data_IF_528238001576
#
_entry.id   IF_528238001576
#
_cell.length_a   1.000
_cell.length_b   1.000
_cell.length_c   1.000
_cell.angle_alpha   90.00
_cell.angle_beta   90.00
_cell.angle_gamma   90.00
#
_symmetry.space_group_name_H-M   'P 1'
#
loop_
_entity.id
_entity.type
_entity.pdbx_description
1 polymer ?
#
# COMPACT_ATOMS: atom_id res chain seq x y z
N UNK A 1 -0.50 47.55 -21.00
CA UNK A 1 0.15 46.42 -20.54
C UNK A 1 -0.13 46.23 -19.41
N UNK A 2 -0.51 44.75 -18.86
CA UNK A 2 -1.52 44.55 -17.75
C UNK A 2 -0.79 43.54 -16.95
N UNK A 3 -0.16 44.70 -16.01
CA UNK A 3 0.32 44.38 -14.51
C UNK A 3 -0.38 43.45 -13.65
N UNK A 4 -1.31 43.12 -14.51
CA UNK A 4 -2.52 42.93 -12.78
C UNK A 4 -2.77 41.09 -13.13
N UNK A 5 -2.32 40.37 -14.19
CA UNK A 5 -2.31 38.76 -14.30
C UNK A 5 -1.55 38.50 -13.67
N UNK A 6 -0.45 38.86 -13.29
CA UNK A 6 1.10 38.25 -13.11
C UNK A 6 1.11 37.45 -11.42
N UNK A 7 0.52 38.28 -10.70
CA UNK A 7 0.91 37.35 -9.21
C UNK A 7 0.04 36.49 -8.60
N UNK A 8 -0.97 36.22 -8.97
CA UNK A 8 -1.67 34.75 -8.86
C UNK A 8 -1.20 33.78 -9.42
N UNK A 9 -0.73 33.92 -11.20
CA UNK A 9 -0.23 32.57 -11.73
C UNK A 9 1.84 32.58 -10.81
N UNK A 10 2.13 33.23 -10.68
CA UNK A 10 3.63 33.40 -9.98
C UNK A 10 3.35 32.42 -8.70
N UNK A 11 2.08 32.77 -7.97
CA UNK A 11 2.02 32.65 -6.34
C UNK A 11 1.87 30.67 -6.53
N UNK A 12 0.82 30.55 -8.01
CA UNK A 12 0.16 29.16 -8.39
C UNK A 12 1.88 28.33 -9.24
N UNK A 13 2.59 28.67 -9.72
CA UNK A 13 3.64 28.25 -10.07
C UNK A 13 5.01 27.88 -9.16
N UNK A 14 5.04 29.14 -8.35
CA UNK A 14 6.10 28.90 -6.94
C UNK A 14 5.40 27.59 -6.05
N UNK A 15 4.20 27.70 -6.18
CA UNK A 15 3.87 26.33 -5.29
C UNK A 15 3.78 24.80 -5.95
N UNK A 16 3.58 24.85 -7.09
CA UNK A 16 3.84 23.84 -8.34
C UNK A 16 5.16 23.41 -8.09
N UNK A 17 6.00 24.22 -8.29
CA UNK A 17 7.80 24.17 -8.15
C UNK A 17 8.02 23.53 -6.87
N UNK A 18 7.56 24.40 -5.40
CA UNK A 18 7.63 23.72 -4.34
C UNK A 18 7.29 22.29 -3.79
N UNK A 19 6.17 21.94 -4.89
CA UNK A 19 5.52 20.62 -4.25
C UNK A 19 6.50 19.67 -5.29
N UNK A 20 7.09 19.84 -6.61
CA UNK A 20 7.99 19.09 -7.40
C UNK A 20 9.19 18.84 -7.03
N UNK A 21 9.76 19.58 -5.72
CA UNK A 21 11.11 19.82 -5.02
C UNK A 21 10.64 19.27 -3.77
N UNK A 22 9.42 18.92 -3.17
CA UNK A 22 9.30 18.62 -1.97
C UNK A 22 10.08 17.25 -2.26
N UNK A 23 11.01 16.87 -1.08
CA UNK A 23 11.33 15.71 -0.20
C UNK A 23 10.15 15.05 0.36
N UNK A 24 9.93 14.05 0.08
CA UNK A 24 8.39 12.80 1.01
C UNK A 24 9.40 12.71 2.22
N UNK A 25 8.76 13.16 3.52
CA UNK A 25 8.84 12.43 4.36
C UNK A 25 8.36 11.15 5.01
N UNK A 26 8.99 10.31 5.70
CA UNK A 26 8.22 9.17 6.46
C UNK A 26 8.61 9.67 8.24
N UNK A 27 7.22 8.99 8.56
CA UNK A 27 6.92 9.64 9.94
C UNK A 27 6.66 8.32 10.55
N UNK A 28 7.45 8.22 11.73
CA UNK A 28 7.40 7.04 12.30
C UNK A 28 6.58 7.20 13.85
N UNK A 29 6.03 6.36 14.90
CA UNK A 29 5.75 6.80 16.13
C UNK A 29 6.66 7.04 17.17
N UNK A 30 7.16 8.16 17.89
CA UNK A 30 8.17 8.51 18.53
C UNK A 30 7.22 9.67 19.27
N UNK A 31 7.07 9.05 20.82
CA UNK A 31 6.55 9.67 22.18
C UNK A 31 7.38 10.83 22.54
N UNK A 32 8.42 11.07 22.25
CA UNK A 32 9.35 12.28 22.10
C UNK A 32 9.18 13.25 20.93
N UNK A 33 8.57 12.60 20.21
CA UNK A 33 8.45 13.50 18.93
C UNK A 33 7.15 14.75 19.10
N UNK A 34 6.92 15.38 17.98
CA UNK A 34 5.89 16.42 18.32
C UNK A 34 4.57 15.67 17.86
N UNK A 35 3.55 15.43 18.26
CA UNK A 35 2.32 14.84 18.36
C UNK A 35 2.65 13.48 18.23
N UNK A 36 3.69 12.76 18.95
CA UNK A 36 4.38 11.25 18.57
C UNK A 36 4.45 11.06 17.64
N UNK A 37 5.09 11.84 16.42
CA UNK A 37 5.58 11.58 15.33
C UNK A 37 7.45 12.01 14.85
N UNK A 38 8.20 10.78 14.69
CA UNK A 38 9.71 10.89 14.53
C UNK A 38 9.06 11.18 12.89
N UNK A 39 10.23 12.23 12.61
CA UNK A 39 10.27 11.99 10.75
C UNK A 39 11.71 11.86 10.28
N UNK A 40 12.17 11.01 9.06
CA UNK A 40 12.95 10.94 7.94
C UNK A 40 13.04 11.24 7.05
N UNK A 41 14.20 11.65 6.04
CA UNK A 41 13.25 11.48 4.26
C UNK A 41 12.92 10.44 3.99
N UNK A 42 11.97 9.95 3.10
CA UNK A 42 11.89 8.88 2.31
C UNK A 42 12.81 8.78 0.77
N UNK A 43 13.68 8.13 0.94
CA UNK A 43 14.77 7.98 -0.17
C UNK A 43 14.25 6.58 -0.92
N UNK A 44 12.90 6.16 -0.89
CA UNK A 44 12.43 5.03 -0.75
C UNK A 44 12.32 5.25 -2.73
N UNK A 45 12.92 4.28 -3.71
CA UNK A 45 12.92 4.19 -5.03
C UNK A 45 11.80 3.68 -5.86
N UNK A 46 10.77 3.63 -5.01
CA UNK A 46 9.44 2.96 -5.93
C UNK A 46 8.70 4.28 -6.77
N UNK A 47 8.26 3.32 -7.69
CA UNK A 47 7.81 4.13 -8.61
C UNK A 47 6.32 3.31 -9.22
N UNK A 48 5.62 3.88 -9.88
CA UNK A 48 4.31 2.96 -10.55
C UNK A 48 5.27 2.56 -11.54
N UNK A 49 6.08 3.37 -12.39
CA UNK A 49 7.13 2.51 -13.10
C UNK A 49 7.98 1.04 -13.33
N UNK A 50 8.60 1.45 -11.60
CA UNK A 50 8.95 0.38 -11.19
C UNK A 50 8.18 -1.26 -10.92
N UNK A 51 6.87 -0.82 -10.78
CA UNK A 51 6.32 -1.76 -9.92
C UNK A 51 5.58 -2.85 -10.96
N UNK A 52 5.68 -4.38 -10.39
CA UNK A 52 5.04 -5.00 -10.97
C UNK A 52 4.28 -5.52 -10.47
N UNK A 53 2.65 -4.86 -11.38
CA UNK A 53 1.57 -5.01 -11.10
C UNK A 53 1.01 -4.70 -12.06
N UNK A 54 -0.64 -5.56 -12.57
CA UNK A 54 -1.40 -5.29 -13.78
C UNK A 54 -1.68 -4.12 -14.16
N UNK A 55 -1.35 -3.85 -15.31
CA UNK A 55 -1.29 -2.44 -16.12
C UNK A 55 -2.93 -1.70 -15.79
N UNK A 56 -4.18 -2.50 -15.95
CA UNK A 56 -5.68 -1.99 -15.65
C UNK A 56 -5.38 -1.54 -14.43
N UNK A 57 -5.01 -2.24 -13.40
CA UNK A 57 -5.24 -2.07 -12.11
C UNK A 57 -4.27 -0.75 -11.54
N UNK A 58 -2.94 -0.76 -12.23
CA UNK A 58 -2.26 0.56 -11.95
C UNK A 58 -2.76 1.68 -12.66
N UNK A 59 -3.25 1.88 -14.07
CA UNK A 59 -3.82 2.91 -14.83
C UNK A 59 -4.89 3.55 -13.70
N UNK A 60 -6.14 2.17 -13.44
CA UNK A 60 -7.20 2.41 -12.15
C UNK A 60 -7.11 3.10 -11.16
N UNK A 61 -5.75 2.77 -10.98
CA UNK A 61 -5.36 3.55 -9.07
C UNK A 61 -4.68 5.01 -9.31
N UNK A 62 -3.79 5.23 -10.14
CA UNK A 62 -3.43 6.53 -11.24
C UNK A 62 -4.66 7.75 -10.96
N UNK A 63 -5.49 7.27 -11.84
CA UNK A 63 -7.07 7.82 -12.39
C UNK A 63 -7.63 8.30 -11.31
N UNK A 64 -7.59 7.49 -10.13
CA UNK A 64 -8.49 7.71 -8.89
C UNK A 64 -7.43 8.85 -7.65
N UNK A 65 -5.96 8.57 -8.19
CA UNK A 65 -5.33 9.40 -7.17
C UNK A 65 -5.07 11.04 -7.41
N UNK A 66 -5.50 10.84 -9.50
CA UNK A 66 -5.03 12.30 -9.95
C UNK A 66 -6.78 12.99 -9.17
N UNK A 67 -7.37 11.84 -9.78
CA UNK A 67 -9.09 12.47 -9.19
C UNK A 67 -9.11 13.10 -8.01
N UNK A 68 -8.63 12.68 -7.21
CA UNK A 68 -8.42 12.60 -5.36
C UNK A 68 -8.11 13.87 -5.09
N UNK A 69 -6.60 14.25 -5.72
CA UNK A 69 -6.00 15.13 -5.97
C UNK A 69 -6.42 16.36 -6.28
N UNK A 70 -7.76 16.70 -7.33
CA UNK A 70 -8.17 16.97 -8.30
C UNK A 70 -9.50 18.06 -7.10
N UNK A 71 -9.90 17.41 -6.92
CA UNK A 71 -11.64 17.12 -6.30
C UNK A 71 -11.59 17.74 -4.48
N UNK A 72 -11.03 18.76 -4.45
CA UNK A 72 -11.02 19.85 -3.33
C UNK A 72 -12.08 20.60 -2.80
N UNK A 73 -12.84 21.11 -3.68
CA UNK A 73 -14.02 21.77 -4.20
C UNK A 73 -14.85 21.03 -4.30
N UNK A 74 -15.07 19.90 -4.62
CA UNK A 74 -16.16 18.63 -4.67
C UNK A 74 -16.70 18.38 -3.59
N UNK A 75 -15.28 18.02 -2.52
CA UNK A 75 -15.16 17.51 -1.00
C UNK A 75 -16.17 18.34 -0.39
N UNK A 76 -15.68 19.84 -0.41
CA UNK A 76 -16.23 20.63 0.34
C UNK A 76 -17.66 20.97 0.13
N UNK A 77 -17.66 21.21 -0.90
CA UNK A 77 -19.42 21.55 -1.47
C UNK A 77 -19.75 20.45 -1.40
N UNK A 78 -19.65 19.01 -1.70
CA UNK A 78 -20.15 18.00 -0.83
C UNK A 78 -20.65 17.89 0.55
N UNK A 79 -19.93 18.76 1.47
CA UNK A 79 -20.01 18.24 3.26
C UNK A 79 -19.11 17.56 3.68
N UNK A 80 -18.31 16.58 2.62
CA UNK A 80 -17.68 15.48 3.42
C UNK A 80 -15.81 15.96 3.28
N UNK A 81 -15.56 15.20 4.11
CA UNK A 81 -13.95 15.38 4.74
C UNK A 81 -13.14 15.34 3.56
N UNK A 82 -11.91 16.01 2.71
CA UNK A 82 -11.42 15.32 2.02
C UNK A 82 -10.21 14.20 2.01
N UNK A 83 -10.97 13.05 2.50
CA UNK A 83 -10.02 11.74 2.31
C UNK A 83 -10.28 10.65 1.69
N UNK A 84 -9.87 10.06 1.46
CA UNK A 84 -9.73 8.60 0.36
C UNK A 84 -9.20 7.40 1.17
N UNK A 85 -10.11 6.43 1.25
CA UNK A 85 -9.44 5.13 1.46
C UNK A 85 -9.22 4.24 0.55
N UNK A 86 -7.83 2.99 0.95
CA UNK A 86 -7.43 2.28 0.82
C UNK A 86 -7.27 1.00 1.07
N UNK A 87 -7.52 -0.36 0.66
CA UNK A 87 -7.11 -1.38 1.15
C UNK A 87 -6.34 -2.19 0.40
N UNK A 88 -5.06 -2.34 0.79
CA UNK A 88 -4.22 -3.31 0.08
C UNK A 88 -3.90 -4.85 0.70
N UNK A 89 -4.13 -5.54 0.03
CA UNK A 89 -4.32 -6.96 0.08
C UNK A 89 -3.89 -8.08 -0.64
N UNK A 90 -3.06 -9.19 -0.03
CA UNK A 90 -2.96 -10.26 -0.95
C UNK A 90 -1.74 -10.77 0.18
N UNK A 91 -1.19 -12.12 -0.43
CA UNK A 91 0.06 -12.58 0.53
C UNK A 91 1.52 -11.47 0.75
N UNK A 92 2.19 -12.05 1.51
CA UNK A 92 3.11 -11.31 1.58
C UNK A 92 4.35 -11.54 0.58
N UNK A 93 4.99 -10.46 0.72
CA UNK A 93 6.13 -10.27 -1.36
C UNK A 93 5.40 -10.18 -1.94
N UNK A 94 4.14 -9.07 -2.20
CA UNK A 94 3.60 -8.71 -3.55
C UNK A 94 3.80 -7.49 -3.36
N UNK A 95 4.72 -6.78 -2.72
CA UNK A 95 4.46 -5.11 -3.11
C UNK A 95 3.62 -4.18 -2.15
N UNK A 96 3.11 -4.52 -1.09
CA UNK A 96 1.82 -3.60 -0.50
C UNK A 96 2.32 -2.42 -0.29
N UNK A 97 3.68 -2.90 0.83
CA UNK A 97 4.61 -1.21 1.29
C UNK A 97 5.07 -0.73 0.06
N UNK A 98 5.88 -1.08 -0.80
CA UNK A 98 6.24 -1.07 -1.99
C UNK A 98 5.17 0.20 -2.88
N UNK A 99 4.13 -0.33 -2.92
CA UNK A 99 2.60 0.51 -3.61
C UNK A 99 2.42 1.81 -2.51
N UNK A 100 2.60 1.88 -1.83
CA UNK A 100 2.51 2.92 -0.47
C UNK A 100 3.64 4.00 -0.86
N UNK A 101 4.76 3.49 -0.65
CA UNK A 101 5.72 3.94 -1.54
C UNK A 101 5.75 4.84 -2.81
N UNK A 102 4.94 4.44 -4.02
CA UNK A 102 5.07 4.96 -4.90
C UNK A 102 3.75 5.59 -5.09
N UNK A 103 2.90 5.44 -4.70
CA UNK A 103 1.56 6.48 -4.29
C UNK A 103 2.69 7.88 -3.48
N UNK A 104 3.14 7.64 -2.35
CA UNK A 104 3.62 8.65 -1.86
C UNK A 104 4.59 9.46 -2.99
N UNK A 105 5.74 8.70 -3.40
CA UNK A 105 6.63 9.29 -4.44
C UNK A 105 5.75 10.07 -5.30
N UNK A 106 4.52 9.47 -6.35
CA UNK A 106 4.01 10.15 -7.52
C UNK A 106 2.68 11.26 -6.92
N UNK A 107 2.17 11.37 -5.27
CA UNK A 107 1.76 12.44 -5.20
C UNK A 107 2.36 13.61 -4.22
N UNK A 108 3.64 12.94 -4.35
CA UNK A 108 4.61 14.00 -3.16
C UNK A 108 4.12 13.82 -2.21
N UNK A 109 3.44 13.18 -1.26
CA UNK A 109 2.99 13.19 -0.10
C UNK A 109 3.66 12.89 1.28
N UNK A 110 3.49 13.24 2.30
CA UNK A 110 4.54 12.41 3.52
C UNK A 110 3.64 11.16 3.72
N UNK A 111 4.60 9.68 3.90
CA UNK A 111 3.48 8.96 4.70
C UNK A 111 4.27 9.06 6.22
N UNK A 112 2.94 8.76 6.77
CA UNK A 112 2.78 8.29 8.58
C UNK A 112 2.32 7.06 8.49
N UNK A 113 3.44 6.28 8.95
CA UNK A 113 3.08 4.85 9.67
C UNK A 113 3.08 4.41 10.22
N UNK A 114 2.06 3.85 11.15
CA UNK A 114 1.18 4.15 12.29
C UNK A 114 1.13 2.36 12.66
N UNK A 115 2.49 1.62 13.21
CA UNK A 115 2.07 0.36 13.50
C UNK A 115 1.29 0.19 15.19
N UNK A 116 -0.12 -0.10 15.26
CA UNK A 116 -0.78 -0.43 16.24
C UNK A 116 -0.16 -0.76 17.36
N UNK A 117 0.47 -1.95 17.01
CA UNK A 117 1.63 -2.62 18.32
C UNK A 117 2.62 -1.59 19.15
N UNK A 118 2.44 -0.40 18.51
CA UNK A 118 3.36 0.34 19.48
C UNK A 118 2.72 1.40 20.09
N UNK A 119 1.70 1.31 19.99
CA UNK A 119 0.59 2.53 20.75
C UNK A 119 -0.29 2.23 21.68
N UNK A 120 -0.29 2.68 22.56
CA UNK A 120 -0.25 2.27 24.37
C UNK A 120 -1.91 2.12 24.40
N UNK A 121 -2.70 3.21 24.50
CA UNK A 121 -3.88 3.52 24.79
C UNK A 121 -4.57 4.29 23.61
N UNK A 122 -5.41 4.61 23.55
CA UNK A 122 -6.71 4.96 22.71
C UNK A 122 -6.17 6.42 22.43
N UNK A 123 -5.80 7.33 23.88
CA UNK A 123 -5.82 8.61 23.65
C UNK A 123 -4.41 9.25 22.90
N UNK A 124 -3.32 8.50 22.91
CA UNK A 124 -2.12 8.11 22.05
C UNK A 124 -2.36 8.16 20.61
N UNK A 125 -3.20 7.40 20.43
CA UNK A 125 -3.74 6.61 18.86
C UNK A 125 -4.49 8.34 18.43
N UNK A 126 -5.22 8.82 19.37
CA UNK A 126 -6.09 10.06 19.13
C UNK A 126 -4.85 11.43 18.75
N UNK A 127 -3.88 11.05 19.72
CA UNK A 127 -2.65 12.41 19.18
C UNK A 127 -2.27 12.19 18.33
N UNK A 128 -1.93 10.81 17.77
CA UNK A 128 -0.89 10.59 16.75
C UNK A 128 -2.07 10.73 15.03
N UNK A 129 -3.10 10.73 15.35
CA UNK A 129 -3.63 11.01 14.33
C UNK A 129 -4.16 12.35 13.81
N UNK A 130 -4.07 13.08 15.36
CA UNK A 130 -4.20 14.55 15.22
C UNK A 130 -3.14 15.20 15.02
N UNK A 131 -2.23 14.37 15.21
CA UNK A 131 -0.75 15.26 14.43
C UNK A 131 -0.49 14.90 13.21
N UNK A 132 -0.89 13.58 12.40
CA UNK A 132 -0.68 13.75 10.81
C UNK A 132 -1.57 14.98 10.03
N UNK A 133 -0.55 15.39 9.34
CA UNK A 133 -0.71 16.60 8.72
C UNK A 133 -1.61 16.56 7.00
N UNK A 134 -1.90 17.62 6.49
CA UNK A 134 -2.33 17.23 5.45
C UNK A 134 -1.67 16.94 4.82
N UNK A 135 -1.50 16.84 3.09
CA UNK A 135 -1.24 16.05 2.40
C UNK A 135 0.29 14.92 2.68
N UNK A 136 -0.96 13.95 3.20
CA UNK A 136 -0.14 12.47 3.71
C UNK A 136 -1.19 11.44 3.58
N UNK A 137 -0.27 10.36 3.22
CA UNK A 137 -0.45 8.78 3.38
C UNK A 137 -0.54 8.49 5.05
N UNK A 138 -1.25 8.03 5.68
CA UNK A 138 -1.60 7.40 6.73
C UNK A 138 -1.83 6.32 6.26
N UNK A 139 -0.31 5.28 6.83
CA UNK A 139 -0.19 3.82 6.55
C UNK A 139 -1.08 3.37 8.07
N UNK A 140 -1.33 2.29 7.55
CA UNK A 140 -1.52 1.04 9.30
C UNK A 140 -1.71 -0.20 8.52
N UNK A 141 -0.23 -0.68 8.81
CA UNK A 141 -0.18 -1.75 8.11
C UNK A 141 -0.54 -2.95 8.92
N UNK A 142 -0.82 -4.52 8.67
CA UNK A 142 -0.88 -5.70 8.70
C UNK A 142 -2.46 -5.43 10.09
N UNK A 143 -3.55 -5.34 9.49
CA UNK A 143 -4.41 -5.16 10.24
C UNK A 143 -4.68 -6.02 10.30
N UNK A 144 -4.57 -7.24 9.95
CA UNK A 144 -4.91 -8.72 10.25
C UNK A 144 -4.48 -9.14 11.88
N UNK A 145 -3.19 -8.95 12.04
CA UNK A 145 -2.49 -9.49 12.92
C UNK A 145 -2.98 -8.41 14.04
N UNK A 146 -3.60 -7.27 14.29
CA UNK A 146 -4.37 -6.59 15.32
C UNK A 146 -5.43 -7.33 15.70
N UNK A 147 -6.29 -7.86 14.54
CA UNK A 147 -7.62 -8.67 15.06
C UNK A 147 -7.58 -9.60 16.05
N UNK A 148 -6.64 -10.68 15.72
CA UNK A 148 -5.78 -11.62 15.88
C UNK A 148 -5.53 -11.35 17.78
N UNK A 149 -4.72 -10.76 17.88
CA UNK A 149 -4.65 -9.94 19.33
C UNK A 149 -5.96 -9.63 20.06
N UNK A 150 -6.82 -8.71 19.45
CA UNK A 150 -8.18 -9.01 20.04
C UNK A 150 -8.27 -9.77 20.70
N UNK A 151 -8.51 -11.41 19.34
CA UNK A 151 -9.54 -12.42 20.26
C UNK A 151 -8.43 -13.26 20.79
N UNK A 152 -7.08 -13.34 21.15
CA UNK A 152 -6.67 -14.07 22.00
C UNK A 152 -6.63 -13.59 23.57
N UNK A 153 -6.79 -12.12 23.71
CA UNK A 153 -6.93 -11.69 24.93
C UNK A 153 -8.24 -11.39 25.24
N UNK A 154 -9.50 -12.32 24.71
CA UNK A 154 -10.51 -12.20 24.95
C UNK A 154 -10.66 -13.57 25.59
N UNK A 155 -9.94 -14.74 25.21
CA UNK A 155 -10.41 -16.05 25.49
C UNK A 155 -9.38 -16.16 26.98
N UNK A 156 -8.69 -15.43 27.63
CA UNK A 156 -7.79 -15.67 28.70
C UNK A 156 -7.67 -14.67 29.95
N UNK A 157 -8.42 -13.96 30.24
CA UNK A 157 -8.90 -12.77 31.02
C UNK A 157 -9.71 -12.64 31.68
N UNK A 158 -9.96 -12.38 33.45
CA UNK A 158 -11.43 -12.09 33.50
C UNK A 158 -11.55 -10.62 33.29
N UNK A 159 -12.71 -10.28 33.29
CA UNK A 159 -13.04 -8.80 32.57
C UNK A 159 -12.86 -7.87 33.49
N UNK A 160 -11.23 -7.31 33.89
CA UNK A 160 -10.80 -6.36 34.51
C UNK A 160 -11.56 -5.30 33.27
N UNK A 161 -11.60 -3.64 33.80
CA UNK A 161 -11.97 -2.85 32.99
C UNK A 161 -10.67 -2.57 32.57
N UNK A 162 -10.30 -2.68 31.26
CA UNK A 162 -9.25 -2.55 30.31
C UNK A 162 -10.34 -1.60 28.91
N UNK A 163 -10.93 -0.89 29.30
CA UNK A 163 -11.71 0.31 28.26
C UNK A 163 -10.24 0.92 27.38
N UNK A 164 -9.15 0.84 27.47
CA UNK A 164 -7.93 1.41 26.54
C UNK A 164 -7.39 1.04 25.66
N UNK A 165 -7.45 -0.39 25.26
CA UNK A 165 -7.17 -1.40 24.32
C UNK A 165 -7.71 -1.08 22.89
N UNK A 166 -6.71 -0.56 22.31
CA UNK A 166 -6.61 -0.26 20.79
C UNK A 166 -7.47 -1.34 20.60
N UNK A 167 -8.73 -0.98 19.72
CA UNK A 167 -9.56 -1.46 18.47
C UNK A 167 -9.45 -1.32 17.40
N UNK A 168 -9.37 -2.05 16.35
CA UNK A 168 -9.38 -1.72 14.87
C UNK A 168 -11.13 -0.84 14.41
N UNK A 169 -11.62 -1.70 14.83
CA UNK A 169 -13.20 -0.60 15.03
C UNK A 169 -13.07 0.86 15.79
N UNK A 170 -12.27 0.93 16.87
CA UNK A 170 -12.00 2.05 17.53
C UNK A 170 -11.27 3.32 16.64
N UNK A 171 -10.33 2.68 15.80
CA UNK A 171 -9.07 3.31 15.09
C UNK A 171 -10.16 4.37 14.17
N UNK A 172 -11.25 3.11 13.03
CA UNK A 172 -11.94 3.53 11.92
C UNK A 172 -12.88 4.92 13.01
N UNK A 173 -13.52 4.43 14.47
CA UNK A 173 -14.24 5.40 14.64
C UNK A 173 -13.65 6.88 14.77
N UNK A 174 -12.39 6.86 14.99
CA UNK A 174 -11.85 8.49 15.15
C UNK A 174 -11.45 8.40 13.77
N UNK A 175 -11.37 7.94 12.77
CA UNK A 175 -11.16 8.26 11.30
C UNK A 175 -12.44 8.54 10.67
N UNK A 176 -13.85 7.77 10.83
CA UNK A 176 -14.65 8.64 10.35
C UNK A 176 -15.31 9.92 11.21
N UNK A 177 -14.60 9.58 12.48
CA UNK A 177 -15.47 10.85 13.04
C UNK A 177 -15.08 12.32 13.32
N UNK A 178 -15.12 13.20 13.92
CA UNK A 178 -14.99 14.79 13.69
C UNK A 178 -13.97 14.98 13.50
N UNK A 179 -13.01 14.18 13.95
CA UNK A 179 -11.28 14.28 13.82
C UNK A 179 -11.03 14.10 12.47
N UNK A 180 -11.27 13.44 11.73
CA UNK A 180 -11.24 13.29 10.22
C UNK A 180 -11.26 15.40 9.56
N UNK A 181 -11.58 15.88 10.45
CA UNK A 181 -12.05 17.31 9.78
C UNK A 181 -10.41 17.85 9.97
N UNK A 182 -9.78 17.93 10.78
CA UNK A 182 -8.67 18.36 11.22
C UNK A 182 -7.44 18.73 10.07
N UNK A 183 -7.56 18.06 9.20
CA UNK A 183 -6.62 17.99 8.11
C UNK A 183 -7.38 18.12 6.21
N UNK A 184 -6.96 18.78 5.65
CA UNK A 184 -7.52 19.18 4.48
C UNK A 184 -6.00 18.26 3.75
N UNK A 185 -7.09 16.93 2.58
CA UNK A 185 -6.13 16.30 2.02
C UNK A 185 -5.47 14.79 2.33
N UNK A 186 -5.99 13.87 3.00
CA UNK A 186 -5.56 12.97 3.31
C UNK A 186 -5.81 11.90 2.58
N UNK A 187 -5.06 10.58 2.49
CA UNK A 187 -5.21 9.23 2.22
C UNK A 187 -4.58 8.37 3.43
N UNK A 188 -5.62 7.45 3.12
CA UNK A 188 -5.47 6.46 4.43
C UNK A 188 -5.34 5.00 3.75
N UNK A 189 -4.03 4.33 3.93
CA UNK A 189 -3.88 3.23 3.27
C UNK A 189 -3.62 1.85 4.69
N UNK A 190 -4.49 1.11 4.21
CA UNK A 190 -4.59 -0.21 5.18
C UNK A 190 -3.73 -1.37 4.51
N UNK A 191 -3.34 -1.98 4.80
CA UNK A 191 -2.90 -3.40 4.51
C UNK A 191 -3.24 -4.81 5.24
N UNK A 192 -3.12 -5.87 4.44
CA UNK A 192 -3.71 -7.28 5.45
C UNK A 192 -3.11 -7.95 3.89
N UNK A 193 -3.03 -9.16 5.05
CA UNK A 193 -2.32 -10.19 3.96
C UNK A 193 -3.94 -11.32 3.84
N UNK A 194 -4.78 -11.17 5.21
CA UNK A 194 -6.00 -11.48 4.59
C UNK A 194 -6.96 -10.81 4.92
N UNK A 195 -8.22 -10.70 3.70
CA UNK A 195 -9.18 -9.60 3.72
C UNK A 195 -10.13 -10.58 4.38
N UNK A 196 -10.41 -12.04 3.82
CA UNK A 196 -11.22 -12.40 4.65
C UNK A 196 -11.39 -12.60 5.99
N UNK A 197 -10.40 -11.89 7.06
CA UNK A 197 -10.54 -12.13 8.47
C UNK A 197 -10.97 -10.76 9.13
N UNK A 198 -11.04 -10.18 8.21
CA UNK A 198 -11.61 -8.59 8.52
C UNK A 198 -13.18 -8.34 8.57
N UNK A 199 -13.45 -7.80 9.62
CA UNK A 199 -14.93 -7.16 9.83
C UNK A 199 -15.51 -6.49 8.83
N UNK A 200 -16.82 -7.17 8.17
CA UNK A 200 -17.42 -6.49 6.88
C UNK A 200 -17.53 -5.17 7.29
N UNK A 201 -17.98 -4.55 8.67
CA UNK A 201 -18.30 -3.06 8.74
C UNK A 201 -17.11 -2.29 8.51
N UNK A 202 -16.10 -2.44 8.72
CA UNK A 202 -14.58 -2.04 8.38
C UNK A 202 -14.57 -1.71 6.11
N UNK A 203 -15.13 -2.55 5.92
CA UNK A 203 -15.29 -2.36 4.26
C UNK A 203 -16.18 -1.57 3.78
N UNK A 204 -17.33 -0.90 4.75
CA UNK A 204 -17.83 0.12 4.20
C UNK A 204 -17.42 1.14 3.42
N UNK A 205 -18.07 1.78 2.17
CA UNK A 205 -18.02 3.02 2.02
C UNK A 205 -17.88 4.11 2.39
N UNK A 206 -16.55 5.20 2.53
CA UNK A 206 -16.34 6.22 3.24
C UNK A 206 -14.76 6.00 4.23
N UNK A 207 -14.74 4.14 4.54
CA UNK A 207 -13.30 3.85 5.37
C UNK A 207 -12.52 3.24 4.16
N UNK A 208 -12.84 2.49 3.83
CA UNK A 208 -12.15 1.83 2.57
C UNK A 208 -12.89 1.88 1.42
N UNK A 209 -12.81 3.02 0.41
CA UNK A 209 -13.31 3.09 -0.83
C UNK A 209 -13.11 2.22 -1.77
N UNK A 210 -11.93 1.60 -1.93
CA UNK A 210 -10.73 1.40 -2.88
C UNK A 210 -9.58 0.03 -2.59
N UNK A 211 -10.20 -1.15 -2.95
CA UNK A 211 -9.76 -2.32 -2.40
C UNK A 211 -9.21 -3.01 -3.43
N UNK A 212 -7.89 -3.21 -3.45
CA UNK A 212 -6.58 -3.40 -4.72
C UNK A 212 -6.14 -4.69 -4.10
N UNK A 213 -6.32 -5.91 -5.07
CA UNK A 213 -5.97 -6.92 -4.76
C UNK A 213 -4.45 -6.97 -5.40
N UNK A 214 -3.24 -7.67 -4.87
CA UNK A 214 -1.55 -7.50 -5.33
C UNK A 214 -1.67 -8.90 -4.79
N UNK A 215 -2.28 -9.79 -5.98
CA UNK A 215 -1.86 -11.06 -6.29
C UNK A 215 -0.58 -11.50 -6.85
N UNK A 216 -0.28 -13.05 -7.15
CA UNK A 216 0.72 -13.51 -7.66
C UNK A 216 0.83 -12.67 -9.11
N UNK A 217 2.43 -12.90 -9.56
CA UNK A 217 3.29 -12.30 -10.40
C UNK A 217 2.43 -12.71 -11.92
N UNK A 218 2.23 -11.88 -12.46
CA UNK A 218 1.36 -12.18 -14.02
C UNK A 218 2.50 -12.04 -14.76
N UNK A 219 2.28 -12.61 -16.15
CA UNK A 219 3.62 -12.28 -17.37
C UNK A 219 4.10 -10.77 -17.56
N UNK A 220 2.89 -10.21 -17.08
CA UNK A 220 3.21 -8.69 -17.32
C UNK A 220 3.69 -7.82 -16.20
N UNK A 221 3.60 -8.64 -15.18
CA UNK A 221 4.49 -8.01 -14.14
C UNK A 221 5.86 -8.40 -13.83
N UNK A 222 6.34 -10.12 -14.65
CA UNK A 222 7.53 -10.20 -14.90
C UNK A 222 8.11 -9.08 -15.71
N UNK A 223 7.13 -9.09 -16.84
CA UNK A 223 7.88 -8.45 -17.74
C UNK A 223 9.00 -6.84 -17.31
N UNK A 224 7.81 -6.26 -16.45
CA UNK A 224 8.32 -5.36 -15.49
C UNK A 224 9.47 -5.83 -14.53
N UNK A 225 9.52 -6.73 -14.08
CA UNK A 225 11.18 -7.03 -13.38
C UNK A 225 11.98 -7.79 -13.71
N UNK A 226 12.02 -8.47 -15.05
CA UNK A 226 13.00 -8.66 -16.31
C UNK A 226 13.52 -7.37 -16.81
N UNK A 227 12.73 -6.25 -17.44
CA UNK A 227 13.40 -4.89 -17.38
C UNK A 227 14.22 -4.35 -16.64
N UNK A 228 14.02 -4.45 -15.00
CA UNK A 228 14.23 -3.78 -14.37
C UNK A 228 15.18 -4.26 -13.83
N UNK A 229 15.74 -5.63 -13.71
CA UNK A 229 17.10 -6.27 -12.96
C UNK A 229 17.77 -6.68 -14.04
N UNK A 230 17.20 -7.14 -15.68
CA UNK A 230 17.88 -7.65 -16.19
C UNK A 230 18.25 -6.83 -17.54
N UNK A 231 17.09 -5.70 -17.75
CA UNK A 231 17.66 -4.36 -18.77
C UNK A 231 16.77 -5.42 -20.11
N UNK A 232 16.27 -6.62 -19.75
CA UNK A 232 16.05 -6.92 -21.15
C UNK A 232 14.38 -6.93 -21.34
N UNK A 233 14.15 -6.79 -22.93
CA UNK A 233 12.20 -6.70 -22.88
C UNK A 233 11.88 -7.43 -23.74
N UNK A 234 12.59 -8.64 -24.39
CA UNK A 234 12.27 -9.48 -25.04
C UNK A 234 13.72 -10.88 -24.92
N UNK A 235 12.99 -11.99 -24.90
CA UNK A 235 14.02 -13.46 -24.59
C UNK A 235 13.19 -14.43 -25.51
N UNK A 236 14.13 -15.68 -25.97
CA UNK A 236 13.32 -16.65 -26.59
C UNK A 236 12.49 -17.17 -25.28
N UNK A 237 12.94 -17.49 -24.27
CA UNK A 237 12.26 -17.93 -23.03
C UNK A 237 11.26 -17.13 -21.64
N UNK A 238 10.46 -16.48 -22.53
CA UNK A 238 9.66 -15.29 -21.95
C UNK A 238 8.63 -16.34 -22.33
N UNK A 239 8.46 -17.19 -23.63
CA UNK A 239 6.76 -17.53 -24.17
C UNK A 239 7.18 -19.27 -22.78
N UNK A 240 8.42 -19.44 -22.77
CA UNK A 240 7.71 -20.42 -21.31
C UNK A 240 7.36 -19.87 -19.90
N UNK A 241 7.78 -18.93 -19.86
CA UNK A 241 7.42 -18.18 -18.40
C UNK A 241 6.05 -17.81 -18.59
N UNK A 242 5.77 -16.85 -20.04
CA UNK A 242 4.17 -16.87 -20.00
C UNK A 242 3.44 -17.70 -19.76
N UNK A 243 3.67 -18.92 -20.52
CA UNK A 243 2.98 -20.31 -19.90
C UNK A 243 2.91 -20.78 -18.54
N UNK A 244 3.74 -20.74 -18.37
CA UNK A 244 4.47 -20.95 -16.58
C UNK A 244 3.12 -20.08 -15.34
N UNK A 245 3.41 -18.96 -15.83
CA UNK A 245 2.72 -17.88 -15.43
C UNK A 245 1.31 -17.68 -15.63
N UNK A 246 0.29 -17.28 -16.77
CA UNK A 246 -0.62 -17.20 -17.34
C UNK A 246 -1.21 -18.06 -17.72
N UNK A 247 -0.69 -18.70 -17.83
CA UNK A 247 -1.40 -20.78 -18.13
C UNK A 247 -1.56 -21.69 -17.36
N UNK A 248 -0.50 -22.00 -16.58
CA UNK A 248 -0.69 -23.17 -15.21
C UNK A 248 -0.61 -22.19 -14.14
N UNK A 249 -1.01 -21.19 -13.81
CA UNK A 249 -1.15 -20.03 -12.72
C UNK A 249 -0.23 -20.73 -11.70
N UNK A 250 1.52 -20.75 -12.11
CA UNK A 250 2.57 -21.29 -11.02
C UNK A 250 2.72 -19.80 -10.05
N UNK A 251 1.84 -19.97 -8.35
CA UNK A 251 2.05 -19.42 -7.10
C UNK A 251 3.65 -18.69 -7.20
N UNK A 252 3.83 -17.66 -7.69
CA UNK A 252 5.10 -17.30 -7.24
C UNK A 252 4.65 -15.17 -6.85
N UNK A 253 5.41 -15.22 -5.68
CA UNK A 253 5.26 -13.45 -5.67
C UNK A 253 6.39 -12.49 -6.59
N UNK A 254 5.96 -11.65 -6.78
CA UNK A 254 7.14 -10.21 -7.42
C UNK A 254 8.74 -10.83 -6.64
N UNK A 255 8.36 -10.83 -5.25
CA UNK A 255 9.91 -10.71 -4.81
C UNK A 255 10.24 -12.14 -4.64
N UNK A 256 9.63 -12.92 -4.68
CA UNK A 256 10.30 -14.46 -4.83
C UNK A 256 10.76 -14.31 -6.90
N UNK A 257 10.02 -14.05 -7.60
CA UNK A 257 10.66 -13.88 -8.92
C UNK A 257 11.51 -12.76 -9.08
N UNK A 258 11.76 -11.90 -8.38
CA UNK A 258 13.15 -10.98 -8.01
C UNK A 258 14.09 -11.36 -7.65
N UNK A 259 13.61 -12.02 -6.46
CA UNK A 259 14.48 -13.14 -6.25
C UNK A 259 15.72 -14.41 -7.01
N UNK A 260 15.08 -14.85 -8.00
CA UNK A 260 15.33 -15.31 -8.84
C UNK A 260 15.95 -14.86 -9.54
N UNK A 261 15.41 -13.48 -9.98
CA UNK A 261 16.40 -12.74 -11.51
C UNK A 261 17.44 -12.07 -10.52
N UNK A 262 17.62 -12.18 -9.45
CA UNK A 262 18.98 -11.33 -8.81
C UNK A 262 20.36 -12.31 -8.81
N UNK A 263 20.05 -13.53 -8.82
CA UNK A 263 21.14 -14.53 -8.47
C UNK A 263 22.10 -14.71 -10.09
N UNK A 264 21.82 -14.12 -11.16
CA UNK A 264 22.87 -13.54 -11.82
C UNK A 264 22.20 -12.56 -12.85
N UNK A 265 23.30 -12.11 -13.34
CA UNK A 265 23.54 -10.76 -14.50
C UNK A 265 23.46 -11.01 -15.30
N UNK A 266 23.78 -12.73 -15.88
CA UNK A 266 23.41 -13.30 -17.39
C UNK A 266 21.72 -13.69 -17.36
N UNK A 267 21.13 -12.48 -18.46
CA UNK A 267 19.90 -13.14 -18.60
C UNK A 267 19.33 -14.84 -19.00
N UNK A 268 20.08 -15.83 -19.68
CA UNK A 268 19.95 -16.63 -20.41
C UNK A 268 20.08 -17.41 -19.04
N UNK A 269 20.75 -17.79 -17.62
CA UNK A 269 21.04 -18.45 -16.58
C UNK A 269 20.13 -17.49 -15.75
N UNK A 270 19.53 -16.63 -15.54
CA UNK A 270 18.83 -16.02 -15.04
C UNK A 270 17.70 -16.38 -14.92
N UNK A 271 17.15 -16.43 -16.46
CA UNK A 271 15.18 -16.91 -17.14
C UNK A 271 15.46 -18.63 -16.54
N UNK A 272 16.48 -19.25 -17.03
CA UNK A 272 16.41 -20.83 -17.28
C UNK A 272 16.15 -20.77 -15.30
N UNK A 273 17.13 -20.05 -14.47
CA UNK A 273 16.82 -20.55 -13.03
C UNK A 273 15.50 -20.28 -12.80
N UNK A 274 14.90 -19.30 -13.40
CA UNK A 274 13.14 -18.74 -12.89
C UNK A 274 12.48 -20.20 -13.80
N UNK A 275 12.27 -20.47 -14.66
CA UNK A 275 11.72 -21.47 -15.20
C UNK A 275 11.81 -22.55 -14.41
N UNK A 276 13.03 -23.38 -13.47
CA UNK A 276 13.42 -24.02 -12.99
C UNK A 276 12.38 -24.49 -11.61
N UNK A 277 12.29 -22.69 -11.13
CA UNK A 277 11.42 -22.72 -9.94
C UNK A 277 10.49 -22.36 -10.09
N UNK A 278 9.89 -21.72 -11.37
CA UNK A 278 7.85 -21.68 -11.35
C UNK A 278 7.48 -22.92 -11.39
N UNK A 279 8.38 -23.94 -12.48
CA UNK A 279 8.41 -25.77 -12.59
C UNK A 279 7.84 -26.37 -11.53
N UNK A 280 8.82 -26.21 -10.61
CA UNK A 280 8.90 -26.90 -8.99
C UNK A 280 7.39 -26.38 -8.19
N UNK A 281 6.96 -25.26 -8.38
CA UNK A 281 6.04 -24.90 -7.56
C UNK A 281 5.25 -25.18 -7.97
N UNK A 282 4.44 -25.06 -9.62
CA UNK A 282 3.51 -26.06 -10.41
C UNK A 282 3.77 -27.51 -9.38
N UNK A 283 4.44 -28.24 -9.54
CA UNK A 283 4.47 -29.47 -9.19
C UNK A 283 4.39 -30.15 -8.09
N UNK A 284 4.37 -29.05 -7.24
CA UNK A 284 3.80 -28.92 -5.75
C UNK A 284 2.44 -28.60 -5.42
N UNK A 285 1.67 -27.76 -6.32
CA UNK A 285 0.30 -27.38 -6.05
C UNK A 285 -0.44 -28.65 -6.56
N UNK A 286 0.37 -29.57 -8.07
CA UNK A 286 -0.71 -30.99 -8.42
C UNK A 286 -0.47 -31.73 -7.31
N UNK A 287 0.33 -31.92 -6.57
CA UNK A 287 0.59 -32.57 -5.88
C UNK A 287 -0.20 -32.69 -4.40
N UNK A 288 -0.45 -31.79 -4.23
CA UNK A 288 -1.22 -30.86 -2.74
C UNK A 288 -2.68 -31.09 -3.68
N UNK A 289 -3.18 -30.99 -4.84
CA UNK A 289 -4.07 -31.13 -5.18
C UNK A 289 -5.01 -32.92 -4.99
N UNK A 290 -3.73 -33.83 -5.65
CA UNK A 290 -4.09 -35.12 -5.39
C UNK A 290 -4.31 -35.81 -4.06
N UNK A 291 -3.48 -34.78 -3.05
CA UNK A 291 -3.52 -35.58 -2.15
C UNK A 291 -4.83 -35.00 -0.71
N UNK A 292 -5.40 -34.13 -1.49
CA UNK A 292 -6.87 -33.97 -0.83
C UNK A 292 -8.00 -33.92 -1.72
N UNK A 293 -8.01 -34.39 -2.93
CA UNK A 293 -9.07 -34.89 -3.66
C UNK A 293 -8.96 -36.53 -3.38
N UNK A 294 -8.30 -37.66 -3.08
CA UNK A 294 -7.89 -38.69 -2.35
C UNK A 294 -8.29 -38.68 -1.08
N UNK A 295 -9.38 -38.14 -0.67
CA UNK A 295 -10.42 -38.27 0.88
C UNK A 295 -11.49 -38.32 0.61
#
# INVERSE_FOLDING_TARGET
>A
MDKAVSLPYILNKSKEIKEERKVVKLHTVDYNGTDYWGSINLDHPATFDTMAMDPEIKKALIEDLDRFRERKEYYRRVGKAWKRGYLLFGPPGTGKSSLVAAMANYLKFDIFDLDLKEVQCNSDLRRLLIGTKSRSILVIEDIDCSVELQNRDAENEPKTVEDDKITLSGLLNFIDGLWSTCGEERIIVFTTNHKDRLDPALLRPGRMDLHIHLSYCTFSGFKTLAYNYLRIQEHPLFGDIEKLLDYYKAQATPAEVAGELLKSDDAQVSLQGLITFLQSKNKMETAWQDITVGK
#
